data_IF_066788545672
#
_entry.id   IF_066788545672
#
_cell.length_a   1.000
_cell.length_b   1.000
_cell.length_c   1.000
_cell.angle_alpha   90.00
_cell.angle_beta   90.00
_cell.angle_gamma   90.00
#
_symmetry.space_group_name_H-M   'P 1'
#
loop_
_entity.id
_entity.type
_entity.pdbx_description
1 polymer ?
#
# COMPACT_ATOMS: atom_id res chain seq x y z
N UNK A 1 -5.27 5.08 -4.96
CA UNK A 1 -4.58 3.84 -5.08
C UNK A 1 -5.68 3.12 -4.13
N UNK A 2 -6.23 1.74 -4.30
CA UNK A 2 -6.68 0.38 -3.81
C UNK A 2 -6.08 0.82 -2.75
N UNK A 3 -6.66 0.54 -1.20
CA UNK A 3 -6.16 0.67 0.01
C UNK A 3 -4.72 -0.99 0.23
N UNK A 4 -5.22 -1.87 -0.37
CA UNK A 4 -4.31 -3.39 -0.51
C UNK A 4 -3.10 -2.32 -1.58
N UNK A 5 -2.90 -1.82 -2.32
CA UNK A 5 -2.18 -1.64 -3.03
C UNK A 5 -1.01 -0.85 -2.06
N UNK A 6 -1.50 0.49 -1.28
CA UNK A 6 -1.12 1.39 -0.35
C UNK A 6 -0.39 0.50 0.69
N UNK A 7 -1.39 -0.31 1.43
CA UNK A 7 -0.76 -1.20 2.10
C UNK A 7 0.32 -2.32 2.09
N UNK A 8 0.48 -3.21 0.60
CA UNK A 8 1.73 -3.65 0.31
C UNK A 8 2.66 -2.84 -0.24
N UNK A 9 2.73 -1.33 -0.47
CA UNK A 9 4.05 -0.52 -0.28
C UNK A 9 4.20 -0.68 1.04
N UNK A 10 3.58 -0.16 1.83
CA UNK A 10 3.93 -0.44 3.75
C UNK A 10 4.64 -1.42 3.76
N UNK A 11 4.04 -2.39 3.67
CA UNK A 11 4.32 -3.89 4.12
C UNK A 11 5.62 -4.06 3.39
N UNK A 12 6.03 -3.45 2.12
CA UNK A 12 7.12 -3.93 1.69
C UNK A 12 8.53 -2.93 1.62
N UNK A 13 7.98 -1.66 2.71
CA UNK A 13 9.05 -1.13 3.13
C UNK A 13 9.75 -0.78 3.84
N UNK A 14 8.33 -2.26 5.15
CA UNK A 14 8.82 -2.85 6.20
C UNK A 14 10.11 -3.75 6.37
N UNK A 15 9.38 -4.62 5.36
CA UNK A 15 9.73 -6.09 5.03
C UNK A 15 11.41 -5.95 4.47
N UNK A 16 11.86 -4.74 3.62
CA UNK A 16 13.27 -4.10 2.75
C UNK A 16 13.65 -3.75 3.83
N UNK A 17 13.18 -3.33 5.21
CA UNK A 17 13.80 -2.44 6.24
C UNK A 17 13.99 -0.94 5.61
N UNK A 18 13.77 -0.79 4.53
CA UNK A 18 13.89 0.67 3.72
C UNK A 18 12.96 1.52 5.02
N UNK A 19 12.45 1.06 5.64
CA UNK A 19 11.73 1.63 6.94
C UNK A 19 12.27 2.59 7.87
N UNK A 20 14.03 2.50 7.60
CA UNK A 20 14.88 3.52 7.97
C UNK A 20 15.26 5.01 7.20
N UNK A 21 15.19 5.14 6.09
CA UNK A 21 14.96 5.71 5.08
C UNK A 21 13.46 6.76 5.52
N UNK A 22 12.42 5.52 5.46
CA UNK A 22 10.98 6.10 4.71
C UNK A 22 10.44 6.19 5.84
N UNK A 23 10.51 6.07 7.00
CA UNK A 23 9.68 6.41 8.51
C UNK A 23 9.42 7.72 9.00
N UNK A 24 10.23 8.51 8.70
CA UNK A 24 10.30 10.31 8.25
C UNK A 24 9.28 10.71 7.89
N UNK A 25 8.41 9.92 6.63
CA UNK A 25 7.22 10.14 5.37
C UNK A 25 6.80 9.31 5.85
N UNK A 26 6.07 8.31 6.18
CA UNK A 26 5.20 7.52 6.54
C UNK A 26 4.87 7.89 7.83
N UNK A 27 5.20 8.83 9.10
CA UNK A 27 5.02 8.83 10.35
C UNK A 27 4.53 8.07 11.06
N UNK A 28 4.49 7.82 12.11
CA UNK A 28 4.59 7.14 13.23
C UNK A 28 3.19 6.04 13.71
N UNK A 29 1.80 6.32 12.92
CA UNK A 29 0.90 6.20 12.99
C UNK A 29 0.49 4.51 12.04
N UNK A 30 1.14 5.24 10.63
CA UNK A 30 1.41 4.15 9.72
C UNK A 30 2.46 2.98 9.79
N UNK A 31 3.23 3.36 10.30
CA UNK A 31 4.45 2.38 10.73
C UNK A 31 4.03 1.69 11.98
N UNK A 32 3.45 1.80 12.44
CA UNK A 32 3.21 0.89 13.67
C UNK A 32 1.65 0.54 13.37
N UNK A 33 0.88 0.59 12.88
CA UNK A 33 -0.17 -0.14 11.70
C UNK A 33 0.52 -0.94 10.88
N UNK A 34 1.19 -0.65 9.83
CA UNK A 34 2.06 -1.23 9.02
C UNK A 34 2.46 -2.49 9.73
N UNK A 35 3.55 -2.04 10.57
CA UNK A 35 4.14 -3.25 11.48
C UNK A 35 3.13 -4.37 12.29
N UNK A 36 2.33 -3.96 12.83
CA UNK A 36 0.85 -4.76 12.94
C UNK A 36 0.77 -6.18 12.06
N UNK A 37 0.20 -4.61 10.55
CA UNK A 37 -0.13 -5.88 9.34
C UNK A 37 1.00 -7.16 8.93
N UNK A 38 2.15 -6.66 9.27
CA UNK A 38 3.20 -7.35 8.61
C UNK A 38 3.13 -8.52 10.13
N UNK A 39 3.52 -8.22 10.41
CA UNK A 39 3.46 -9.70 12.05
C UNK A 39 2.36 -10.51 11.65
N UNK A 40 0.94 -9.94 11.46
CA UNK A 40 -0.59 -10.83 11.28
C UNK A 40 0.40 -11.63 10.10
N UNK A 41 0.48 -10.92 9.06
CA UNK A 41 1.00 -11.24 7.46
C UNK A 41 2.00 -12.57 7.46
N UNK A 42 2.82 -12.73 8.73
CA UNK A 42 4.11 -13.47 9.01
C UNK A 42 3.30 -14.59 9.47
N UNK A 43 2.38 -14.28 10.64
CA UNK A 43 2.03 -15.46 11.21
C UNK A 43 0.61 -16.55 10.41
N UNK A 44 0.21 -15.98 9.28
CA UNK A 44 -1.09 -16.56 8.22
C UNK A 44 -0.55 -16.80 7.20
N UNK A 45 0.19 -15.96 6.68
CA UNK A 45 1.08 -16.19 5.42
C UNK A 45 2.47 -15.61 5.07
N UNK A 46 3.37 -16.66 6.04
CA UNK A 46 4.47 -16.55 5.73
C UNK A 46 5.28 -16.47 4.72
N UNK A 47 4.47 -17.34 3.52
CA UNK A 47 5.21 -17.21 2.20
C UNK A 47 4.85 -15.86 1.51
N UNK A 48 3.89 -15.12 1.48
CA UNK A 48 3.51 -13.93 0.91
C UNK A 48 4.43 -12.61 1.77
N UNK A 49 4.51 -12.73 3.12
CA UNK A 49 5.39 -12.24 4.06
C UNK A 49 7.32 -12.52 3.47
N UNK A 50 7.50 -13.55 3.03
CA UNK A 50 8.58 -13.77 2.68
C UNK A 50 8.86 -13.10 1.44
N UNK A 51 7.45 -13.14 0.56
CA UNK A 51 7.62 -12.76 -1.00
C UNK A 51 8.33 -11.51 -1.24
N UNK A 52 7.58 -10.37 -0.01
CA UNK A 52 7.58 -8.84 0.68
C UNK A 52 8.72 -8.69 0.85
N UNK A 53 10.09 -9.66 1.18
CA UNK A 53 11.12 -9.26 1.86
C UNK A 53 12.44 -9.40 0.46
N UNK A 54 11.91 -10.11 -0.43
CA UNK A 54 12.39 -10.81 -2.04
C UNK A 54 12.68 -9.22 -2.79
N UNK A 55 11.55 -8.04 -2.59
CA UNK A 55 11.56 -7.09 -3.56
C UNK A 55 12.55 -6.19 -3.16
N UNK A 56 13.06 -5.96 -4.27
CA UNK A 56 14.47 -5.61 -4.80
C UNK A 56 14.25 -3.62 -4.28
N UNK A 57 13.09 -3.54 -4.99
CA UNK A 57 13.22 -2.05 -5.41
C UNK A 57 11.39 -2.30 -4.66
N UNK A 58 11.41 -1.02 -3.89
CA UNK A 58 10.21 -1.01 -2.70
C UNK A 58 9.34 0.06 -3.69
N UNK A 59 9.88 0.90 -4.92
CA UNK A 59 9.55 1.48 -5.38
C UNK A 59 8.27 0.84 -6.81
N UNK A 60 8.63 -0.31 -7.14
CA UNK A 60 8.20 -1.38 -8.20
C UNK A 60 7.91 -2.57 -7.51
N UNK A 61 6.75 -2.82 -6.78
CA UNK A 61 6.06 -3.92 -6.49
C UNK A 61 5.60 -4.49 -7.85
N UNK A 62 5.89 -6.04 -8.07
CA UNK A 62 4.78 -6.69 -8.89
C UNK A 62 3.47 -6.79 -8.56
N UNK A 63 2.50 -6.90 -9.41
CA UNK A 63 1.26 -6.91 -9.54
C UNK A 63 0.68 -8.32 -8.34
N UNK A 64 1.92 -9.66 -8.55
CA UNK A 64 1.91 -10.91 -8.30
C UNK A 64 1.30 -10.95 -6.91
N UNK A 65 2.87 -9.78 -6.01
CA UNK A 65 2.48 -9.90 -4.79
C UNK A 65 1.45 -9.04 -4.29
N UNK A 66 0.97 -7.87 -4.93
CA UNK A 66 -0.02 -7.10 -4.57
C UNK A 66 -1.54 -8.26 -4.69
N UNK A 67 -1.67 -9.12 -5.46
CA UNK A 67 -2.63 -9.88 -5.84
C UNK A 67 -2.54 -11.14 -4.15
N UNK A 68 -1.38 -11.61 -4.28
CA UNK A 68 -1.03 -12.63 -2.91
C UNK A 68 -1.56 -11.77 -1.99
N UNK A 69 -0.90 -10.85 -1.45
CA UNK A 69 -1.38 -9.72 -0.31
C UNK A 69 -3.12 -9.47 -0.47
N UNK A 70 -3.85 -9.32 -1.54
CA UNK A 70 -5.38 -9.21 -1.60
C UNK A 70 -6.03 -10.56 -1.54
N UNK A 71 -5.39 -11.95 -1.73
CA UNK A 71 -6.06 -13.21 -1.19
C UNK A 71 -6.19 -13.44 0.09
N UNK A 72 -5.06 -13.02 0.76
CA UNK A 72 -4.85 -13.17 2.11
C UNK A 72 -5.42 -12.74 2.46
N UNK A 73 -5.68 -11.50 2.39
CA UNK A 73 -6.78 -10.20 3.22
C UNK A 73 -8.30 -10.91 3.30
N UNK A 74 -8.37 -11.07 1.79
CA UNK A 74 -9.71 -11.88 1.32
C UNK A 74 -10.04 -13.03 2.08
N UNK A 75 -9.00 -14.01 2.55
CA UNK A 75 -9.08 -14.97 3.37
C UNK A 75 -9.43 -14.69 4.90
N UNK A 76 -8.18 -14.03 5.15
CA UNK A 76 -7.88 -13.44 6.48
C UNK A 76 -8.42 -12.33 7.07
N UNK A 77 -9.49 -12.46 7.97
CA UNK A 77 -10.14 -10.54 8.23
C UNK A 77 -9.62 -10.00 9.00
N UNK A 78 -8.34 -10.69 9.52
CA UNK A 78 -7.33 -10.00 10.65
C UNK A 78 -6.32 -9.45 9.57
N UNK A 79 -6.00 -9.74 8.58
CA UNK A 79 -5.09 -8.98 7.48
C UNK A 79 -5.85 -7.99 6.88
N UNK A 80 -7.79 -8.05 6.35
CA UNK A 80 -8.19 -6.82 5.73
C UNK A 80 -8.17 -5.96 6.74
N UNK A 81 -8.57 -6.02 8.31
CA UNK A 81 -8.60 -5.18 8.71
C UNK A 81 -7.43 -4.26 8.71
N UNK A 82 -6.49 -5.31 9.23
CA UNK A 82 -4.81 -4.24 9.17
C UNK A 82 -4.43 -3.38 7.79
N UNK A 83 -4.76 -3.59 6.54
CA UNK A 83 -4.93 -3.19 5.02
C UNK A 83 -5.47 -1.64 5.50
N UNK A 84 -6.98 -2.13 5.32
CA UNK A 84 -7.30 -0.92 5.86
C UNK A 84 -6.97 0.16 6.78
N UNK A 85 -6.56 -0.45 7.92
CA UNK A 85 -6.19 0.28 9.02
C UNK A 85 -4.60 1.23 8.77
N UNK A 86 -3.95 0.23 8.34
CA UNK A 86 -2.66 1.08 6.89
C UNK A 86 -2.93 2.12 6.15
N UNK A 87 -3.82 1.70 5.18
CA UNK A 87 -4.11 2.29 4.31
C UNK A 87 -5.23 4.25 4.21
N UNK A 88 -5.69 3.53 5.75
CA UNK A 88 -6.60 4.92 6.71
C UNK A 88 -4.95 5.66 7.03
N UNK A 89 -4.06 5.00 8.31
CA UNK A 89 -3.43 6.07 8.64
C UNK A 89 -2.75 6.64 7.40
N UNK A 90 -1.97 6.16 6.49
CA UNK A 90 -1.23 6.83 5.20
C UNK A 90 -2.35 7.82 4.79
N UNK A 91 -3.70 7.67 4.24
CA UNK A 91 -4.56 8.82 4.37
C UNK A 91 -4.85 10.04 5.29
N UNK A 92 -5.13 9.42 6.78
CA UNK A 92 -4.75 10.18 7.72
C UNK A 92 -3.91 11.46 7.76
N UNK A 93 -2.63 11.37 7.51
CA UNK A 93 -1.51 11.96 7.45
C UNK A 93 -1.76 13.06 5.91
N UNK A 94 -2.95 12.41 4.89
CA UNK A 94 -2.97 13.31 4.10
C UNK A 94 -4.02 14.24 3.99
N UNK A 95 -4.66 14.22 5.56
CA UNK A 95 -5.39 15.39 5.97
C UNK A 95 -4.86 16.90 6.29
N UNK A 96 -2.98 16.36 6.51
CA UNK A 96 -2.24 17.63 6.80
C UNK A 96 -1.18 17.75 5.75
N UNK A 97 -1.15 16.69 5.15
CA UNK A 97 0.28 17.24 3.55
C UNK A 97 -0.17 16.62 2.08
N UNK A 98 0.00 17.78 1.05
CA UNK A 98 -0.07 17.84 -0.05
C UNK A 98 1.12 16.29 -0.43
N UNK A 99 1.80 16.42 0.07
CA UNK A 99 2.95 15.13 -0.52
C UNK A 99 2.81 14.01 -0.83
N UNK A 100 1.27 13.27 -0.47
CA UNK A 100 1.26 11.73 -0.53
C UNK A 100 0.49 12.29 -1.99
N UNK A 101 -0.42 12.90 -2.65
CA UNK A 101 -0.22 12.99 -4.02
C UNK A 101 0.23 12.95 -5.12
N UNK A 102 1.45 13.77 -4.93
CA UNK A 102 3.22 13.68 -5.32
C UNK A 102 3.54 12.15 -5.37
N UNK A 103 3.13 11.52 -4.12
CA UNK A 103 4.03 10.30 -4.02
C UNK A 103 3.08 9.00 -5.06
N UNK A 104 1.97 9.55 -5.27
CA UNK A 104 1.02 8.78 -5.76
C UNK A 104 0.58 9.22 -7.41
N UNK A 105 0.62 10.49 -7.63
CA UNK A 105 1.60 10.72 -8.98
C UNK A 105 2.59 10.17 -9.84
N UNK A 106 3.57 9.69 -9.04
CA UNK A 106 4.49 9.50 -9.22
C UNK A 106 4.85 7.79 -9.61
N UNK A 107 3.85 6.83 -8.94
CA UNK A 107 3.37 5.38 -8.77
C UNK A 107 2.25 5.62 -9.80
N UNK A 108 1.35 6.64 -10.21
CA UNK A 108 0.52 6.27 -10.95
C UNK A 108 -0.04 6.84 -12.32
N UNK A 109 1.65 6.94 -12.72
CA UNK A 109 2.29 6.96 -14.25
C UNK A 109 2.04 5.82 -14.84
N UNK A 110 2.43 4.84 -14.21
CA UNK A 110 2.47 3.24 -14.68
C UNK A 110 0.97 2.79 -14.87
N UNK A 111 0.49 2.96 -14.29
CA UNK A 111 -1.04 2.44 -14.85
C UNK A 111 -2.39 3.38 -15.74
N UNK A 112 -2.00 4.59 -15.93
CA UNK A 112 -2.68 5.55 -16.89
C UNK A 112 -3.01 5.25 -18.16
N UNK A 113 -2.88 3.76 -18.55
CA UNK A 113 -3.17 2.99 -19.40
C UNK A 113 -5.10 3.14 -19.95
N UNK A 114 -5.87 3.06 -18.92
CA UNK A 114 -7.33 3.12 -18.55
C UNK A 114 -7.61 4.27 -18.06
N UNK A 115 -7.82 5.41 -18.54
CA UNK A 115 -8.93 6.12 -17.39
C UNK A 115 -10.10 6.63 -19.06
N UNK A 116 -10.56 6.14 -19.81
CA UNK A 116 -11.38 6.39 -20.96
C UNK A 116 -12.87 6.77 -19.72
N UNK A 117 -13.83 7.54 -20.42
CA UNK A 117 -14.71 7.70 -20.30
C UNK A 117 -15.27 8.83 -19.24
N UNK A 118 -15.75 9.97 -19.43
CA UNK A 118 -16.42 10.37 -20.57
C UNK A 118 -16.67 11.79 -20.38
N UNK A 119 -16.82 12.86 -21.47
CA UNK A 119 -17.16 14.43 -21.94
C UNK A 119 -18.58 14.43 -21.11
N UNK A 120 -18.41 15.43 -20.35
CA UNK A 120 -19.74 16.08 -19.66
C UNK A 120 -20.05 16.80 -21.12
N UNK A 121 -21.16 16.53 -22.11
CA UNK A 121 -21.80 17.53 -22.65
C UNK A 121 -23.26 17.36 -21.47
N UNK A 122 -23.53 18.88 -21.38
CA UNK A 122 -24.85 19.30 -21.46
C UNK A 122 -25.51 20.53 -21.72
N UNK A 123 -26.05 20.46 -23.15
CA UNK A 123 -26.43 21.89 -23.89
C UNK A 123 -27.69 22.20 -22.39
N UNK A 124 -27.73 23.29 -22.58
CA UNK A 124 -29.26 24.46 -22.64
C UNK A 124 -28.50 25.59 -23.68
#
# INVERSE_FOLDING_TARGET
MDPITIATVVLTLIATKAVEKVGEKLGEKTLEEGVKLFNTLQEKAPDTAQALKQVKDSEVIDAEIIEEVRQVAAREPEVQAGVNATADAVHQKAGGVTNLSKLAEKIGVLNQGLILNQQNTIHL
#
